data_IF_631504904524
#
_entry.id   IF_631504904524
#
_cell.length_a   1.000
_cell.length_b   1.000
_cell.length_c   1.000
_cell.angle_alpha   90.00
_cell.angle_beta   90.00
_cell.angle_gamma   90.00
#
_symmetry.space_group_name_H-M   'P 1'
#
loop_
_entity.id
_entity.type
_entity.pdbx_description
1 polymer ?
#
# COMPACT_ATOMS: atom_id res chain seq x y z
N UNK A 1 8.90 15.29 6.00
CA UNK A 1 7.51 14.99 6.06
C UNK A 1 7.37 14.07 4.82
N UNK A 2 7.09 12.73 5.10
CA UNK A 2 6.66 11.80 3.90
C UNK A 2 5.18 12.80 3.14
N UNK A 3 5.09 13.10 1.60
CA UNK A 3 3.91 13.32 1.20
C UNK A 3 4.01 12.05 0.10
N UNK A 4 2.68 11.88 -0.40
CA UNK A 4 2.65 10.97 -1.92
C UNK A 4 1.98 12.08 -2.80
N UNK A 5 2.13 11.59 -3.89
CA UNK A 5 1.78 12.08 -4.94
C UNK A 5 0.54 10.89 -5.66
N UNK A 6 -0.23 11.52 -6.33
CA UNK A 6 -1.56 9.99 -6.63
C UNK A 6 -1.94 10.53 -7.76
N UNK A 7 -1.55 9.78 -8.87
CA UNK A 7 -2.04 10.05 -10.68
C UNK A 7 -3.07 9.24 -10.51
N UNK A 8 -4.19 9.47 -11.43
CA UNK A 8 -5.08 8.21 -11.63
C UNK A 8 -4.92 8.02 -13.05
N UNK A 9 -3.79 7.33 -13.41
CA UNK A 9 -2.97 6.65 -14.76
C UNK A 9 -3.08 5.00 -14.54
N UNK A 10 -2.74 4.79 -15.91
CA UNK A 10 -2.29 3.49 -15.87
C UNK A 10 -1.26 3.11 -16.11
N UNK A 11 -0.55 2.27 -15.60
CA UNK A 11 1.14 1.63 -15.94
C UNK A 11 1.34 0.49 -15.92
N UNK A 12 2.21 -0.19 -16.34
CA UNK A 12 2.54 -1.48 -16.27
C UNK A 12 3.73 -1.21 -15.24
N UNK A 13 3.75 -2.45 -14.45
CA UNK A 13 5.02 -2.67 -13.35
C UNK A 13 6.35 -3.07 -13.63
N UNK A 14 6.11 -3.44 -14.50
CA UNK A 14 7.81 -3.49 -15.54
C UNK A 14 8.67 -1.80 -16.14
N UNK A 15 7.52 -0.83 -15.98
CA UNK A 15 8.58 0.65 -16.26
C UNK A 15 8.67 1.44 -14.47
N UNK A 16 8.46 0.35 -13.46
CA UNK A 16 8.05 1.09 -11.93
C UNK A 16 9.77 1.92 -11.72
N UNK A 17 11.01 1.00 -11.77
CA UNK A 17 12.37 1.02 -11.80
C UNK A 17 12.82 2.37 -12.45
N UNK A 18 12.59 1.87 -13.90
CA UNK A 18 13.19 2.87 -14.88
C UNK A 18 12.78 4.49 -14.90
N UNK A 19 11.60 4.52 -14.48
CA UNK A 19 10.78 5.63 -14.03
C UNK A 19 11.15 6.27 -13.01
N UNK A 20 11.43 5.59 -11.89
CA UNK A 20 11.77 5.41 -10.29
C UNK A 20 13.10 6.49 -10.95
N UNK A 21 14.01 5.71 -11.40
CA UNK A 21 15.52 6.47 -11.79
C UNK A 21 15.58 7.68 -12.41
N UNK A 22 15.23 8.15 -13.06
CA UNK A 22 14.49 9.12 -14.14
C UNK A 22 14.16 10.34 -13.40
N UNK A 23 13.20 9.63 -12.47
CA UNK A 23 12.34 11.01 -11.17
C UNK A 23 13.91 11.28 -10.26
N UNK A 24 14.51 10.27 -10.01
CA UNK A 24 15.25 10.41 -9.13
C UNK A 24 16.61 11.82 -9.45
N UNK A 25 16.70 11.53 -10.60
CA UNK A 25 17.89 12.32 -11.33
C UNK A 25 17.11 13.71 -11.33
N UNK A 26 15.70 13.86 -11.69
CA UNK A 26 15.14 15.49 -11.75
C UNK A 26 14.66 15.96 -10.31
N UNK A 27 14.93 15.04 -9.54
CA UNK A 27 14.36 15.32 -8.37
C UNK A 27 15.10 14.35 -7.08
N UNK A 28 15.61 15.19 -6.18
CA UNK A 28 16.69 14.01 -5.39
C UNK A 28 15.39 13.59 -3.73
N UNK A 29 13.99 14.54 -3.62
CA UNK A 29 13.40 14.37 -2.53
C UNK A 29 12.60 13.36 -3.04
N UNK A 30 12.56 12.54 -4.09
CA UNK A 30 11.56 11.58 -4.60
C UNK A 30 12.31 10.04 -3.75
N UNK A 31 11.43 9.30 -2.96
CA UNK A 31 12.00 8.34 -2.33
C UNK A 31 11.66 6.77 -2.92
N UNK A 32 10.15 6.66 -3.57
CA UNK A 32 9.30 5.87 -3.98
C UNK A 32 8.42 6.03 -4.62
N UNK A 33 8.42 4.85 -6.17
CA UNK A 33 7.36 5.11 -6.77
C UNK A 33 6.58 3.25 -6.79
N UNK A 34 5.19 3.67 -6.79
CA UNK A 34 4.35 2.35 -6.74
C UNK A 34 3.50 2.85 -7.91
N UNK A 35 3.24 1.80 -9.00
CA UNK A 35 2.15 1.24 -9.85
C UNK A 35 1.28 1.00 -9.30
N UNK A 36 -0.25 1.03 -8.86
CA UNK A 36 -1.34 0.64 -8.96
C UNK A 36 -2.10 -0.23 -9.84
N UNK A 37 -2.88 -0.25 -9.87
CA UNK A 37 -3.91 -0.93 -10.84
C UNK A 37 -4.27 0.16 -12.01
N UNK A 38 -5.00 1.47 -11.46
CA UNK A 38 -5.40 2.40 -11.86
C UNK A 38 -4.88 3.68 -11.60
N UNK A 39 -3.47 3.39 -10.77
CA UNK A 39 -3.10 4.70 -10.17
C UNK A 39 -1.75 4.80 -9.99
N UNK A 40 -0.66 5.71 -9.97
CA UNK A 40 0.46 5.70 -9.84
C UNK A 40 0.58 6.92 -8.48
N UNK A 41 1.60 6.24 -7.53
CA UNK A 41 1.73 7.37 -5.99
C UNK A 41 3.51 7.15 -6.05
N UNK A 42 4.27 8.75 -6.13
CA UNK A 42 5.24 9.25 -6.15
C UNK A 42 5.36 9.30 -4.74
N UNK A 43 6.06 8.75 -3.97
CA UNK A 43 6.42 8.92 -2.72
C UNK A 43 7.66 10.22 -2.15
N UNK A 44 7.47 11.21 -1.57
CA UNK A 44 8.83 12.01 -1.61
C UNK A 44 8.98 12.85 -0.37
N UNK A 45 10.17 12.94 0.44
CA UNK A 45 10.49 13.83 1.95
C UNK A 45 10.44 15.12 1.99
N UNK A 46 9.82 16.01 0.89
CA UNK A 46 9.42 17.10 0.31
C UNK A 46 8.77 17.24 -0.75
N UNK A 47 7.98 18.49 -1.15
CA UNK A 47 7.63 18.51 -2.42
C UNK A 47 8.57 18.61 -3.55
N UNK A 48 7.59 18.13 -4.31
CA UNK A 48 8.67 17.86 -5.31
C UNK A 48 8.37 19.05 -6.82
N UNK A 49 9.63 19.11 -7.29
CA UNK A 49 9.02 20.20 -8.01
C UNK A 49 8.15 20.16 -9.14
N UNK A 50 7.86 21.64 -9.35
CA UNK A 50 6.53 21.56 -10.74
C UNK A 50 6.82 21.02 -11.84
N UNK A 51 7.75 20.80 -12.54
CA UNK A 51 8.31 20.00 -13.53
C UNK A 51 8.05 18.71 -13.44
N UNK A 52 8.31 18.13 -12.36
CA UNK A 52 8.45 16.22 -12.55
C UNK A 52 7.14 16.51 -11.83
N UNK A 53 6.07 17.40 -11.18
CA UNK A 53 4.71 17.30 -10.71
C UNK A 53 3.83 16.59 -11.66
N UNK A 54 4.18 17.79 -13.06
CA UNK A 54 3.54 17.58 -14.07
C UNK A 54 4.14 16.66 -15.25
N UNK A 55 4.87 16.09 -14.94
CA UNK A 55 5.10 14.57 -16.02
C UNK A 55 4.66 13.62 -16.06
N UNK A 56 3.93 13.25 -14.75
CA UNK A 56 2.58 12.51 -15.98
C UNK A 56 1.19 12.77 -16.16
N UNK A 57 1.01 13.79 -15.47
CA UNK A 57 -0.60 14.51 -15.34
C UNK A 57 -0.48 15.81 -14.57
N UNK A 58 -1.36 17.23 -14.98
CA UNK A 58 -1.34 18.19 -14.09
C UNK A 58 -2.58 18.02 -13.07
N UNK A 59 -3.13 16.46 -13.35
CA UNK A 59 -3.86 16.44 -12.12
C UNK A 59 -3.74 15.00 -11.27
N UNK A 60 -3.04 16.14 -10.06
CA UNK A 60 -2.59 15.00 -9.15
C UNK A 60 -3.19 15.14 -7.80
N UNK A 61 -3.51 14.25 -6.49
CA UNK A 61 -3.72 14.76 -5.11
C UNK A 61 -2.07 14.55 -4.34
N UNK A 62 -1.99 15.53 -3.77
CA UNK A 62 -1.01 15.52 -2.42
C UNK A 62 -1.22 15.42 -1.03
N UNK A 63 -0.92 14.27 -0.92
CA UNK A 63 -1.44 13.64 0.43
C UNK A 63 -0.13 13.76 1.76
N UNK A 64 -0.18 14.19 2.64
CA UNK A 64 0.73 14.39 3.44
C UNK A 64 0.30 13.01 4.26
N UNK A 65 1.34 12.51 4.64
CA UNK A 65 0.70 11.02 5.35
C UNK A 65 0.69 10.75 6.74
N UNK A 66 1.32 11.34 7.45
CA UNK A 66 1.28 11.80 8.67
C UNK A 66 0.51 12.24 8.98
N UNK A 67 -0.13 13.18 8.60
CA UNK A 67 -1.21 14.10 8.83
C UNK A 67 -2.86 13.21 8.08
N UNK A 68 -2.77 12.37 7.78
CA UNK A 68 -3.30 11.85 6.41
C UNK A 68 -4.15 10.14 7.79
N UNK A 69 -2.80 9.77 7.89
CA UNK A 69 -3.20 8.39 8.99
C UNK A 69 -3.68 8.77 10.34
N UNK A 70 -3.45 10.24 11.03
CA UNK A 70 -4.02 10.13 12.31
C UNK A 70 -5.30 10.12 12.08
N UNK A 71 -6.15 9.83 13.43
CA UNK A 71 -7.50 10.37 13.37
C UNK A 71 -8.33 9.10 12.17
N UNK A 72 -7.56 7.94 11.94
CA UNK A 72 -8.12 7.24 11.42
C UNK A 72 -8.27 5.39 11.47
N UNK A 73 -9.99 5.52 11.40
CA UNK A 73 -10.36 4.24 12.08
C UNK A 73 -9.60 2.78 10.54
N UNK A 74 -10.50 1.45 11.54
CA UNK A 74 -9.98 0.30 10.47
C UNK A 74 -10.91 0.40 9.31
N UNK A 75 -12.14 1.32 9.12
CA UNK A 75 -13.06 1.26 7.62
C UNK A 75 -12.31 2.10 7.20
N UNK A 76 -11.45 3.35 7.12
CA UNK A 76 -10.71 4.12 6.61
C UNK A 76 -9.31 3.42 5.87
N UNK A 77 -9.09 2.46 6.53
CA UNK A 77 -7.85 1.20 6.39
C UNK A 77 -8.22 0.14 4.99
N UNK A 78 -9.11 -0.30 5.19
CA UNK A 78 -9.81 -1.18 4.29
C UNK A 78 -10.21 -0.37 3.03
N UNK A 79 -11.12 0.61 3.18
CA UNK A 79 -11.67 1.54 2.10
C UNK A 79 -10.02 1.98 0.82
N UNK A 80 -8.82 2.19 2.03
CA UNK A 80 -7.39 2.62 0.94
C UNK A 80 -6.97 0.92 0.50
N UNK A 81 -7.06 0.16 1.25
CA UNK A 81 -6.87 -1.10 0.91
C UNK A 81 -7.22 -1.56 -0.50
N UNK A 82 -9.04 -1.86 -0.97
CA UNK A 82 -9.82 -2.11 -1.53
C UNK A 82 -9.65 -1.09 -2.62
N UNK A 83 -9.06 -0.11 -2.32
CA UNK A 83 -8.62 0.85 -3.73
C UNK A 83 -7.22 0.90 -3.76
N UNK A 84 -6.45 -0.16 -3.51
CA UNK A 84 -5.06 -0.16 -3.72
C UNK A 84 -4.05 0.60 -3.26
N UNK A 85 -4.57 1.34 -2.41
CA UNK A 85 -3.45 2.37 -1.73
C UNK A 85 -2.62 1.66 -0.38
N UNK A 86 -2.17 0.45 -0.77
CA UNK A 86 -1.81 -0.18 0.23
C UNK A 86 -0.58 -0.05 0.99
N UNK A 87 0.41 1.84 0.40
CA UNK A 87 0.93 2.13 1.78
C UNK A 87 0.50 3.16 2.28
N UNK A 88 -0.92 3.40 1.99
CA UNK A 88 -1.49 4.33 3.07
C UNK A 88 -2.25 3.51 3.95
N UNK A 89 -3.13 2.27 3.62
CA UNK A 89 -3.91 1.35 4.73
C UNK A 89 -2.45 0.88 5.40
N UNK A 90 -1.53 0.76 4.77
CA UNK A 90 -0.15 0.01 5.79
C UNK A 90 -0.16 1.20 7.12
N UNK A 91 -0.05 2.75 6.82
CA UNK A 91 0.12 3.28 7.86
C UNK A 91 -1.00 3.74 8.54
N UNK A 92 -2.45 3.29 7.73
CA UNK A 92 -3.84 3.54 8.90
C UNK A 92 -3.76 2.41 9.84
N UNK A 93 -3.48 1.16 9.20
CA UNK A 93 -3.49 -0.11 10.03
C UNK A 93 -2.57 -0.27 11.16
N UNK A 94 -1.32 0.30 10.99
CA UNK A 94 -0.27 0.21 11.73
C UNK A 94 -0.21 0.99 13.09
N UNK A 95 -0.93 2.20 12.49
CA UNK A 95 -1.60 2.79 13.87
C UNK A 95 -2.32 2.62 14.85
N UNK A 96 -3.93 2.00 14.41
CA UNK A 96 -4.69 0.85 14.86
C UNK A 96 -3.79 -0.21 15.75
N UNK A 97 -2.93 -0.62 15.14
CA UNK A 97 -2.13 -2.24 15.46
C UNK A 97 -1.23 -1.43 17.13
N UNK A 98 -0.62 -0.64 16.88
CA UNK A 98 -0.31 -0.04 18.13
C UNK A 98 -0.72 0.25 19.58
N UNK A 99 -1.86 0.36 19.43
CA UNK A 99 -2.70 0.58 20.55
C UNK A 99 -3.67 -0.70 20.54
N UNK A 100 -3.50 -1.91 19.93
CA UNK A 100 -4.50 -2.78 19.70
C UNK A 100 -3.33 -4.27 20.90
N UNK A 101 -4.02 -5.16 21.44
CA UNK A 101 -3.57 -6.18 22.07
C UNK A 101 -3.86 -7.14 21.80
N UNK A 102 -3.60 -8.79 22.11
CA UNK A 102 -3.65 -10.22 21.99
C UNK A 102 -4.02 -10.63 20.44
N UNK A 103 -4.83 -11.31 20.26
CA UNK A 103 -5.13 -11.77 19.04
C UNK A 103 -6.12 -10.83 17.58
N UNK A 104 -6.68 -9.89 18.40
CA UNK A 104 -6.92 -8.72 17.57
C UNK A 104 -5.49 -8.11 17.17
N UNK A 105 -4.48 -7.46 17.86
CA UNK A 105 -2.52 -7.09 17.38
C UNK A 105 -2.39 -8.18 16.29
N UNK A 106 -2.50 -9.34 16.54
CA UNK A 106 -1.87 -10.37 15.35
C UNK A 106 -3.28 -10.15 14.26
N UNK A 107 -4.24 -10.17 14.32
CA UNK A 107 -5.35 -10.12 13.18
C UNK A 107 -4.84 -8.50 11.96
N UNK A 108 -4.39 -7.74 12.81
CA UNK A 108 -4.11 -6.36 12.54
C UNK A 108 -3.06 -6.42 11.91
N UNK A 109 -1.63 -7.31 12.49
CA UNK A 109 -0.28 -7.89 12.04
C UNK A 109 -0.50 -8.66 10.52
N UNK A 110 -1.59 -9.48 10.49
CA UNK A 110 -1.86 -9.99 9.23
C UNK A 110 -2.06 -9.05 8.15
N UNK A 111 -3.00 -8.42 8.49
CA UNK A 111 -3.55 -7.51 7.66
C UNK A 111 -2.46 -6.30 6.99
N UNK A 112 -1.64 -5.82 8.41
CA UNK A 112 -0.42 -4.91 8.02
C UNK A 112 0.48 -5.77 6.87
N UNK A 113 0.68 -7.07 6.87
CA UNK A 113 1.90 -7.67 6.72
C UNK A 113 0.62 -7.77 4.75
N UNK A 114 -0.07 -8.24 4.57
CA UNK A 114 -0.58 -7.92 3.20
C UNK A 114 -1.23 -6.52 2.57
N UNK A 115 -0.99 -5.73 3.32
CA UNK A 115 -0.49 -4.26 2.55
C UNK A 115 0.99 -4.30 2.53
N UNK A 116 1.85 -4.37 2.64
CA UNK A 116 3.00 -4.55 3.03
C UNK A 116 3.16 -5.59 1.47
N UNK A 117 2.80 -6.65 1.56
CA UNK A 117 2.90 -7.47 0.36
C UNK A 117 2.85 -6.86 -1.27
N UNK A 118 1.65 -6.64 -0.85
CA UNK A 118 0.91 -5.45 -2.24
C UNK A 118 1.79 -4.40 -2.58
N UNK A 119 1.93 -3.58 -1.33
CA UNK A 119 3.47 -1.95 -1.80
C UNK A 119 4.46 -2.90 -2.88
N UNK A 120 4.91 -4.54 -2.02
CA UNK A 120 6.41 -5.14 -2.96
C UNK A 120 5.69 -5.61 -4.31
N UNK A 121 4.79 -5.57 -4.57
CA UNK A 121 4.15 -5.96 -6.02
C UNK A 121 4.19 -4.81 -7.16
N UNK A 122 3.34 -3.67 -6.20
CA UNK A 122 3.42 -2.06 -6.56
C UNK A 122 4.51 -1.74 -7.59
N UNK A 123 5.79 -2.31 -6.58
CA UNK A 123 7.54 -2.13 -6.86
C UNK A 123 7.95 -3.00 -7.48
N UNK A 124 7.35 -4.13 -8.42
CA UNK A 124 7.76 -4.88 -8.94
C UNK A 124 8.46 -6.62 -8.65
N UNK A 125 8.35 -6.38 -6.95
CA UNK A 125 9.03 -7.40 -6.40
C UNK A 125 7.86 -8.29 -6.27
N UNK A 126 7.67 -8.98 -7.14
CA UNK A 126 6.63 -10.52 -6.81
C UNK A 126 7.29 -11.54 -5.81
N UNK A 127 8.65 -11.74 -5.92
CA UNK A 127 9.20 -12.50 -4.80
C UNK A 127 9.13 -12.65 -3.43
N UNK A 128 9.73 -11.36 -3.45
CA UNK A 128 9.71 -10.71 -1.70
C UNK A 128 8.34 -10.82 -1.32
N UNK A 129 7.02 -10.30 -1.77
CA UNK A 129 6.23 -10.43 -1.88
C UNK A 129 5.28 -11.48 -1.36
N UNK A 130 5.57 -12.26 -2.24
CA UNK A 130 4.68 -13.96 -2.10
C UNK A 130 6.05 -14.61 -0.48
N UNK A 131 7.12 -13.94 -0.57
CA UNK A 131 7.57 -14.46 0.96
C UNK A 131 6.80 -13.81 2.04
N UNK A 132 6.26 -12.34 2.11
CA UNK A 132 5.85 -11.64 2.89
C UNK A 132 4.41 -12.06 3.31
N UNK A 133 3.67 -12.86 1.97
CA UNK A 133 2.58 -13.02 2.37
C UNK A 133 2.60 -14.55 3.44
N UNK A 134 3.48 -15.26 2.54
CA UNK A 134 3.88 -16.63 3.58
C UNK A 134 4.15 -16.48 4.63
N UNK A 135 4.74 -15.12 5.22
CA UNK A 135 4.82 -14.52 6.55
C UNK A 135 3.49 -14.37 7.42
N UNK A 136 2.66 -13.90 6.90
CA UNK A 136 1.31 -13.61 7.08
C UNK A 136 0.57 -14.19 7.46
N UNK A 137 0.29 -15.48 6.19
CA UNK A 137 -0.46 -16.94 6.63
C UNK A 137 -0.13 -17.61 7.60
N UNK A 138 1.03 -17.60 8.35
CA UNK A 138 1.74 -18.44 9.52
C UNK A 138 0.86 -17.80 10.74
N UNK A 139 0.01 -16.44 10.91
CA UNK A 139 -0.11 -15.25 12.15
C UNK A 139 -1.57 -16.31 12.10
N UNK A 140 -1.36 -16.24 13.45
CA UNK A 140 -3.35 -16.79 14.22
C UNK A 140 -3.90 -15.43 13.89
N UNK A 141 -5.03 -15.52 13.73
CA UNK A 141 -6.21 -14.37 13.36
C UNK A 141 -7.55 -14.50 14.11
N UNK A 142 -8.57 -14.08 14.23
CA UNK A 142 -9.73 -14.24 14.25
C UNK A 142 -10.33 -14.94 13.03
N UNK A 143 -11.45 -15.13 12.99
CA UNK A 143 -12.25 -15.44 11.76
C UNK A 143 -13.22 -14.41 11.11
N UNK A 144 -13.16 -13.46 12.01
CA UNK A 144 -13.65 -12.02 11.71
C UNK A 144 -13.51 -10.88 12.36
N UNK A 145 -13.28 -9.75 11.77
CA UNK A 145 -12.74 -8.61 12.37
C UNK A 145 -13.35 -7.35 11.94
N UNK A 146 -14.21 -6.80 12.55
CA UNK A 146 -14.81 -5.46 12.34
C UNK A 146 -15.68 -5.88 10.88
N UNK A 147 -16.25 -7.12 10.59
CA UNK A 147 -17.29 -7.33 9.46
C UNK A 147 -16.57 -7.53 8.71
N UNK A 148 -15.20 -7.68 8.60
CA UNK A 148 -13.92 -8.16 7.31
C UNK A 148 -14.15 -9.67 7.68
N UNK A 149 -14.07 -10.56 6.96
CA UNK A 149 -14.43 -12.21 7.09
C UNK A 149 -12.98 -12.01 6.47
N UNK A 150 -12.33 -12.75 7.99
CA UNK A 150 -10.13 -13.09 7.24
C UNK A 150 -10.01 -14.26 7.25
N UNK A 151 -11.21 -15.52 7.49
CA UNK A 151 -10.63 -16.55 7.04
C UNK A 151 -11.12 -16.74 5.74
N UNK A 152 -12.17 -15.84 4.89
CA UNK A 152 -12.34 -15.72 3.41
C UNK A 152 -10.78 -15.18 3.18
N UNK A 153 -10.24 -14.13 3.24
CA UNK A 153 -9.13 -13.63 2.90
C UNK A 153 -8.02 -14.52 2.64
N UNK A 154 -7.99 -14.85 3.92
CA UNK A 154 -6.58 -16.53 4.09
C UNK A 154 -7.10 -17.56 2.91
N UNK A 155 -8.36 -17.68 2.97
CA UNK A 155 -8.30 -18.97 1.30
C UNK A 155 -8.52 -18.64 0.27
N UNK A 156 -8.68 -17.16 0.02
CA UNK A 156 -8.32 -16.53 -1.09
C UNK A 156 -7.05 -16.44 -1.37
N UNK A 157 -6.82 -15.82 -0.66
CA UNK A 157 -4.57 -15.57 -0.74
C UNK A 157 -4.16 -17.20 -1.06
N UNK A 158 -4.43 -18.36 -0.05
CA UNK A 158 -3.67 -19.40 -0.66
C UNK A 158 -4.34 -20.36 -1.89
N UNK A 159 -5.51 -20.44 -2.63
CA UNK A 159 -6.50 -20.31 -3.53
C UNK A 159 -5.90 -19.94 -5.05
N UNK A 160 -5.88 -19.00 -4.78
CA UNK A 160 -5.55 -17.84 -6.04
C UNK A 160 -4.13 -17.81 -6.38
N UNK A 161 -3.15 -17.91 -5.43
CA UNK A 161 -2.21 -17.32 -5.68
C UNK A 161 -1.87 -15.86 -5.78
N UNK A 162 -0.89 -15.23 -4.87
CA UNK A 162 -1.02 -13.94 -4.39
C UNK A 162 -1.15 -12.55 -5.50
N UNK A 163 -1.54 -13.26 -7.02
CA UNK A 163 -1.66 -12.65 -7.82
C UNK A 163 -2.81 -12.06 -7.92
N UNK A 164 -4.52 -12.41 -7.34
CA UNK A 164 -5.44 -12.13 -7.41
C UNK A 164 -6.28 -11.54 -6.58
N UNK A 165 -6.32 -10.45 -5.69
CA UNK A 165 -6.41 -9.74 -4.66
C UNK A 165 -7.44 -8.44 -4.91
N UNK A 166 -7.84 -8.73 -5.85
CA UNK A 166 -8.29 -7.27 -6.89
C UNK A 166 -9.45 -7.37 -6.69
N UNK A 167 -9.81 -7.77 -5.35
CA UNK A 167 -11.39 -7.37 -4.31
C UNK A 167 -11.22 -8.48 -3.44
N UNK A 168 -11.27 -7.44 -2.16
CA UNK A 168 -11.35 -7.59 -0.50
C UNK A 168 -12.80 -8.02 -0.61
#
# INVERSE_FOLDING_TARGET
MLLIYVYNIMLKNDMRDDLLKSFKLLDKNIYDLRIGKNHVEIASYDYINRVVADLFSRSYKVINVDNFSNNKNFYDGLELMNNGMYWLAHEVLENIWRDSYGIEKETLRFLILICAANVHNQRGHQETAKNVVSRALKIKTLNEYNGLNISLLRQRLINNGWINIDNL
#
